data_IF_489680844536
#
_entry.id   IF_489680844536
#
_cell.length_a   1.000
_cell.length_b   1.000
_cell.length_c   1.000
_cell.angle_alpha   90.00
_cell.angle_beta   90.00
_cell.angle_gamma   90.00
#
_symmetry.space_group_name_H-M   'P 1'
#
loop_
_entity.id
_entity.type
_entity.pdbx_description
1 polymer ?
#
# COMPACT_ATOMS: atom_id res chain seq x y z
N UNK A 1 -41.59 9.14 -0.48
CA UNK A 1 -40.78 9.57 -1.24
C UNK A 1 -39.77 10.42 -0.56
N UNK A 2 -38.99 10.62 0.47
CA UNK A 2 -38.47 11.88 1.21
C UNK A 2 -37.01 12.38 0.58
N UNK A 3 -37.26 13.56 0.59
CA UNK A 3 -35.89 14.02 0.52
C UNK A 3 -36.11 14.47 1.97
N UNK A 4 -34.79 14.54 2.87
CA UNK A 4 -33.78 16.07 2.47
C UNK A 4 -32.37 15.84 2.59
N UNK A 5 -31.51 16.97 2.52
CA UNK A 5 -31.05 17.71 3.90
C UNK A 5 -30.08 18.96 3.75
N UNK A 6 -30.11 19.80 4.18
CA UNK A 6 -29.31 21.04 4.32
C UNK A 6 -27.78 20.78 5.03
N UNK A 7 -27.17 22.08 4.81
CA UNK A 7 -25.35 21.20 5.00
C UNK A 7 -25.39 21.76 6.37
N UNK A 8 -24.15 20.96 6.82
CA UNK A 8 -23.95 21.21 7.96
C UNK A 8 -22.56 22.24 8.63
N UNK A 9 -23.49 23.22 9.23
CA UNK A 9 -22.78 24.53 9.65
C UNK A 9 -21.62 23.66 10.71
N UNK A 10 -20.55 23.34 10.04
CA UNK A 10 -19.80 23.29 11.80
C UNK A 10 -18.45 24.24 11.77
N UNK A 11 -19.18 24.64 12.74
CA UNK A 11 -17.71 25.19 14.07
C UNK A 11 -16.75 24.71 14.06
N UNK A 12 -15.31 24.70 13.85
CA UNK A 12 -14.17 24.31 14.11
C UNK A 12 -13.51 25.72 15.38
N UNK A 13 -14.43 24.61 16.84
CA UNK A 13 -13.57 24.95 18.05
C UNK A 13 -12.24 24.34 17.85
N UNK A 14 -10.84 25.97 17.58
CA UNK A 14 -9.74 25.60 17.97
C UNK A 14 -9.17 25.50 19.28
N UNK A 15 -8.88 24.11 19.42
CA UNK A 15 -8.31 23.61 20.32
C UNK A 15 -6.87 22.38 19.89
N UNK A 16 -5.68 23.31 19.77
CA UNK A 16 -4.46 22.58 19.25
C UNK A 16 -3.98 22.59 18.48
N UNK A 17 -2.99 23.66 17.99
CA UNK A 17 -2.62 24.11 16.52
C UNK A 17 -1.87 22.73 15.56
N UNK A 18 -2.16 21.46 15.55
CA UNK A 18 -1.62 21.20 14.63
C UNK A 18 -2.30 20.54 13.19
N UNK A 19 -1.87 21.61 12.08
CA UNK A 19 -2.37 21.05 10.38
C UNK A 19 -2.13 19.58 10.09
N UNK A 20 -3.11 18.62 10.28
CA UNK A 20 -2.68 17.54 9.81
C UNK A 20 -3.06 17.33 8.10
N UNK A 21 -2.15 17.46 7.08
CA UNK A 21 -2.28 17.22 5.68
C UNK A 21 -3.48 16.49 5.31
N UNK A 22 -4.71 16.36 4.89
CA UNK A 22 -5.51 15.14 4.38
C UNK A 22 -5.17 15.24 2.96
N UNK A 23 -4.44 14.34 2.67
CA UNK A 23 -4.56 13.55 1.21
C UNK A 23 -4.32 14.01 -0.45
N UNK A 24 -3.15 13.95 -0.89
CA UNK A 24 -2.99 13.17 -1.78
C UNK A 24 -1.76 12.91 -1.68
N UNK A 25 -0.93 11.57 -1.55
CA UNK A 25 -0.16 10.95 -1.86
C UNK A 25 0.92 11.35 -3.44
N UNK A 26 1.04 12.83 -3.23
CA UNK A 26 2.21 12.87 -4.63
C UNK A 26 2.98 11.21 -5.07
N UNK A 27 3.19 10.95 -6.63
CA UNK A 27 4.28 9.93 -6.52
C UNK A 27 5.58 10.41 -6.39
N UNK A 28 6.53 9.63 -5.97
CA UNK A 28 7.68 10.65 -5.93
C UNK A 28 8.19 11.66 -7.18
N UNK A 29 8.71 12.38 -7.50
CA UNK A 29 8.83 13.40 -8.46
C UNK A 29 10.17 12.72 -8.77
N UNK A 30 10.62 11.48 -9.69
CA UNK A 30 11.60 10.62 -9.96
C UNK A 30 12.38 12.01 -10.46
N UNK A 31 13.87 12.19 -9.81
CA UNK A 31 14.35 13.52 -9.77
C UNK A 31 15.27 12.67 -11.68
N UNK A 32 14.61 13.05 -12.99
CA UNK A 32 15.77 12.64 -13.86
C UNK A 32 16.43 14.11 -13.97
N UNK A 33 17.97 13.37 -13.13
CA UNK A 33 18.94 14.07 -13.57
C UNK A 33 19.11 14.96 -14.74
N UNK A 34 19.69 16.08 -13.80
CA UNK A 34 20.38 17.34 -14.77
C UNK A 34 21.21 17.03 -16.17
N UNK A 35 20.75 17.25 -16.90
CA UNK A 35 21.38 16.81 -18.74
C UNK A 35 22.03 18.16 -17.94
N UNK A 36 24.03 17.88 -18.36
CA UNK A 36 24.80 18.51 -18.46
C UNK A 36 24.88 19.19 -19.36
N UNK A 37 25.04 20.48 -19.66
CA UNK A 37 25.45 21.62 -20.08
C UNK A 37 26.43 21.37 -20.88
N UNK A 38 26.42 20.75 -21.80
CA UNK A 38 27.32 20.09 -23.57
C UNK A 38 27.36 21.33 -24.41
N UNK A 39 28.80 21.70 -24.24
CA UNK A 39 29.18 22.96 -25.21
C UNK A 39 28.46 22.87 -26.35
N UNK A 40 28.16 24.35 -27.13
CA UNK A 40 28.04 24.82 -28.26
C UNK A 40 29.06 23.85 -29.16
N UNK A 41 28.54 23.21 -30.44
CA UNK A 41 29.53 23.15 -31.18
C UNK A 41 28.61 23.95 -32.34
N UNK A 42 29.11 25.37 -32.71
CA UNK A 42 28.72 26.07 -33.89
C UNK A 42 29.36 24.74 -35.22
N UNK A 43 28.52 24.03 -35.86
CA UNK A 43 28.95 23.46 -36.93
C UNK A 43 27.52 23.21 -37.65
N UNK A 44 27.55 24.12 -38.52
CA UNK A 44 26.67 23.94 -40.00
C UNK A 44 24.84 22.77 -40.15
N UNK A 45 24.38 24.24 -39.45
CA UNK A 45 22.80 23.05 -39.98
C UNK A 45 22.56 24.84 -40.96
N UNK A 46 22.76 24.46 -42.04
CA UNK A 46 22.21 25.20 -43.13
C UNK A 46 20.83 24.44 -43.41
N UNK A 47 19.86 24.63 -42.76
CA UNK A 47 18.93 24.08 -43.30
C UNK A 47 17.96 24.31 -44.75
N UNK A 48 18.21 23.65 -45.39
CA UNK A 48 17.99 24.03 -47.00
C UNK A 48 16.37 23.35 -47.15
N UNK A 49 14.94 24.02 -46.80
CA UNK A 49 13.76 23.55 -46.30
C UNK A 49 13.04 22.63 -47.78
N UNK A 50 14.16 22.32 -48.48
CA UNK A 50 13.25 22.04 -50.23
C UNK A 50 14.32 20.51 -50.54
N UNK A 51 15.06 20.18 -49.83
CA UNK A 51 15.44 18.81 -50.00
C UNK A 51 14.50 18.00 -49.80
N UNK A 52 13.76 16.92 -50.21
CA UNK A 52 13.02 15.58 -50.05
C UNK A 52 13.52 14.66 -49.43
N UNK A 53 14.98 14.71 -48.93
CA UNK A 53 15.36 14.03 -48.19
C UNK A 53 15.65 14.30 -46.40
N UNK A 54 15.67 15.55 -46.22
CA UNK A 54 15.03 16.19 -45.10
C UNK A 54 13.80 15.73 -44.62
N UNK A 55 12.79 15.76 -45.47
CA UNK A 55 11.01 15.72 -45.12
C UNK A 55 11.40 14.62 -44.52
N UNK A 56 11.79 13.23 -45.39
CA UNK A 56 11.52 12.04 -44.75
C UNK A 56 12.64 11.73 -43.71
N UNK A 57 13.55 12.31 -43.81
CA UNK A 57 14.43 12.33 -41.92
C UNK A 57 13.67 13.15 -40.99
N UNK A 58 12.82 14.01 -40.88
CA UNK A 58 11.51 14.67 -40.22
C UNK A 58 10.56 13.61 -40.38
N UNK A 59 9.97 13.02 -41.10
CA UNK A 59 8.95 12.19 -40.94
C UNK A 59 9.21 10.78 -40.40
N UNK A 60 10.42 10.51 -40.14
CA UNK A 60 11.26 8.98 -39.53
C UNK A 60 11.63 9.42 -37.77
N UNK A 61 11.87 10.52 -37.72
CA UNK A 61 12.15 11.58 -36.30
C UNK A 61 10.87 11.69 -35.67
N UNK A 62 9.76 12.28 -36.40
CA UNK A 62 8.15 11.99 -35.52
C UNK A 62 7.87 10.21 -35.45
N UNK A 63 7.99 9.68 -36.12
CA UNK A 63 7.58 8.35 -35.76
C UNK A 63 8.49 7.50 -35.22
N UNK A 64 9.62 7.67 -35.31
CA UNK A 64 10.64 7.56 -33.84
C UNK A 64 10.13 7.89 -32.24
N UNK A 65 9.60 9.35 -32.95
CA UNK A 65 9.12 9.99 -31.30
C UNK A 65 7.79 9.61 -30.62
N UNK A 66 6.77 9.42 -31.95
CA UNK A 66 5.00 8.81 -31.57
C UNK A 66 5.46 7.38 -31.21
N UNK A 67 6.19 6.56 -31.21
CA UNK A 67 6.39 5.03 -30.92
C UNK A 67 7.05 5.36 -29.85
N UNK A 68 8.19 5.99 -29.51
CA UNK A 68 8.53 6.33 -28.19
C UNK A 68 7.93 6.82 -26.73
N UNK A 69 6.79 8.11 -27.30
CA UNK A 69 5.58 7.96 -26.13
C UNK A 69 4.43 7.26 -26.29
N UNK A 70 4.12 6.78 -27.45
CA UNK A 70 3.58 5.42 -26.92
C UNK A 70 3.79 4.58 -26.24
N UNK A 71 5.28 4.28 -26.06
CA UNK A 71 5.53 2.99 -25.11
C UNK A 71 6.02 4.06 -23.81
N UNK A 72 6.19 4.95 -23.75
CA UNK A 72 6.14 5.55 -22.47
C UNK A 72 4.83 5.51 -21.86
N UNK A 73 3.95 6.24 -22.48
CA UNK A 73 2.62 6.16 -21.94
C UNK A 73 1.90 4.76 -20.95
N UNK A 74 1.83 3.84 -22.52
CA UNK A 74 1.70 2.39 -22.05
C UNK A 74 2.77 1.89 -20.61
N UNK A 75 3.95 2.20 -20.45
CA UNK A 75 4.63 2.05 -19.14
C UNK A 75 3.80 2.54 -18.03
N UNK A 76 3.74 3.43 -17.93
CA UNK A 76 2.70 4.20 -17.33
C UNK A 76 1.75 4.31 -16.45
N UNK A 77 0.97 3.63 -17.77
CA UNK A 77 -0.20 2.57 -17.52
C UNK A 77 0.11 1.21 -16.97
N UNK A 78 0.90 0.41 -17.55
CA UNK A 78 1.06 -0.64 -16.07
C UNK A 78 1.52 -0.89 -15.28
N UNK A 79 2.71 0.79 -14.99
CA UNK A 79 2.65 0.79 -13.64
C UNK A 79 1.70 1.05 -12.81
N UNK A 80 0.57 1.83 -13.04
CA UNK A 80 -0.47 2.59 -12.46
C UNK A 80 -1.04 1.03 -12.12
N UNK A 81 -1.95 0.26 -13.30
CA UNK A 81 -2.35 -1.40 -13.26
C UNK A 81 -1.62 -2.52 -12.35
N UNK A 82 -0.29 -2.32 -12.44
CA UNK A 82 -0.38 -3.54 -11.29
C UNK A 82 0.05 -2.93 -10.34
N UNK A 83 0.19 -1.81 -9.45
CA UNK A 83 -0.55 -1.47 -8.50
C UNK A 83 -1.16 -1.28 -7.91
N UNK A 84 -2.50 -1.41 -8.62
CA UNK A 84 -3.08 -1.36 -8.18
C UNK A 84 -4.13 -2.96 -8.67
N UNK A 85 -3.69 -3.60 -9.21
CA UNK A 85 -3.73 -5.38 -8.83
C UNK A 85 -3.20 -5.45 -7.69
N UNK A 86 -2.03 -5.39 -7.29
CA UNK A 86 -1.25 -5.23 -6.10
C UNK A 86 -2.10 -5.09 -4.92
N UNK A 87 -2.31 -3.99 -4.55
CA UNK A 87 -3.39 -3.19 -3.21
C UNK A 87 -4.72 -3.80 -3.77
N UNK A 88 -5.72 -4.47 -5.04
CA UNK A 88 -6.26 -5.21 -4.34
C UNK A 88 -6.13 -6.74 -3.96
N UNK A 89 -5.03 -7.21 -4.10
CA UNK A 89 -4.99 -8.71 -3.66
C UNK A 89 -4.62 -8.73 -2.58
N UNK A 90 -3.99 -7.41 -2.30
CA UNK A 90 -3.53 -7.58 -0.44
C UNK A 90 -4.23 -6.78 0.34
N UNK A 91 -6.33 -6.46 -0.18
CA UNK A 91 -7.00 -6.12 0.45
C UNK A 91 -7.86 -7.18 0.75
N UNK A 92 -7.87 -7.96 0.05
CA UNK A 92 -8.71 -9.28 -0.14
C UNK A 92 -7.96 -10.61 0.72
N UNK A 93 -6.45 -10.34 0.69
CA UNK A 93 -5.84 -11.36 1.79
C UNK A 93 -6.17 -10.54 3.09
N UNK A 94 -5.79 -9.04 3.27
CA UNK A 94 -6.39 -8.72 4.61
C UNK A 94 -7.52 -8.75 5.28
N UNK A 95 -8.60 -8.74 4.38
CA UNK A 95 -9.76 -8.99 5.18
C UNK A 95 -9.81 -10.44 5.15
N UNK A 96 -9.31 -11.69 4.27
CA UNK A 96 -9.70 -12.62 4.92
C UNK A 96 -8.95 -12.78 5.70
N UNK A 97 -7.22 -12.48 6.31
CA UNK A 97 -6.85 -12.88 7.86
C UNK A 97 -7.85 -12.12 9.09
N UNK A 98 -8.00 -11.28 8.60
CA UNK A 98 -9.09 -10.63 9.82
C UNK A 98 -10.52 -11.34 10.11
N UNK A 99 -11.15 -12.06 9.19
CA UNK A 99 -11.91 -13.09 9.36
C UNK A 99 -11.54 -14.01 10.30
N UNK A 100 -10.43 -14.48 9.59
CA UNK A 100 -9.52 -15.63 10.36
C UNK A 100 -9.17 -15.35 11.94
N UNK A 101 -9.00 -13.94 11.91
CA UNK A 101 -8.45 -13.67 13.48
C UNK A 101 -9.67 -13.54 14.23
N UNK A 102 -11.00 -13.04 13.55
CA UNK A 102 -11.99 -13.23 14.12
C UNK A 102 -12.77 -14.84 14.69
N UNK A 103 -12.73 -15.44 14.20
CA UNK A 103 -13.26 -16.77 13.79
C UNK A 103 -12.23 -17.35 15.21
N UNK A 104 -10.70 -17.34 15.28
CA UNK A 104 -10.12 -18.09 15.76
C UNK A 104 -9.99 -17.45 17.47
N UNK A 105 -10.86 -16.06 17.09
CA UNK A 105 -11.07 -15.61 18.73
C UNK A 105 -12.01 -15.67 19.06
N UNK A 106 -13.55 -16.10 18.69
CA UNK A 106 -14.44 -16.61 18.41
C UNK A 106 -14.54 -18.39 19.65
N UNK A 107 -13.39 -18.91 18.57
CA UNK A 107 -13.27 -20.25 19.14
C UNK A 107 -12.62 -20.43 20.59
N UNK A 108 -11.23 -19.36 20.66
CA UNK A 108 -10.77 -19.21 21.85
C UNK A 108 -11.37 -18.75 23.22
N UNK A 109 -12.14 -17.95 22.78
CA UNK A 109 -13.62 -17.37 23.73
C UNK A 109 -14.25 -18.59 24.26
N UNK A 110 -14.64 -19.40 23.43
CA UNK A 110 -15.74 -20.12 23.72
C UNK A 110 -15.49 -21.57 24.72
N UNK A 111 -14.00 -21.75 23.60
CA UNK A 111 -12.88 -22.86 24.76
C UNK A 111 -12.69 -22.59 26.01
N UNK A 112 -12.24 -21.00 26.48
CA UNK A 112 -12.02 -20.63 27.54
C UNK A 112 -13.73 -20.96 28.58
N UNK A 113 -14.80 -20.46 28.00
CA UNK A 113 -15.64 -20.53 28.79
C UNK A 113 -16.42 -21.39 29.01
N UNK A 114 -16.34 -22.89 28.33
CA UNK A 114 -16.31 -24.19 28.46
C UNK A 114 -15.32 -24.82 29.90
N UNK A 115 -14.03 -24.21 29.46
CA UNK A 115 -13.21 -24.66 30.43
C UNK A 115 -13.63 -24.60 31.90
N UNK A 116 -13.95 -22.81 31.93
CA UNK A 116 -14.46 -22.04 33.43
C UNK A 116 -15.61 -22.69 33.82
N UNK A 117 -16.46 -23.24 33.05
CA UNK A 117 -17.78 -23.96 33.21
C UNK A 117 -17.42 -25.45 34.12
N UNK A 118 -16.60 -26.17 33.68
CA UNK A 118 -15.73 -27.24 33.84
C UNK A 118 -15.05 -27.10 35.15
N UNK A 119 -14.16 -26.26 35.32
CA UNK A 119 -13.87 -25.68 36.61
C UNK A 119 -15.07 -26.01 37.58
N UNK A 120 -15.77 -25.16 37.52
CA UNK A 120 -16.93 -25.13 38.85
C UNK A 120 -17.34 -26.57 39.09
N UNK A 121 -17.40 -27.28 38.40
CA UNK A 121 -17.63 -28.93 38.68
C UNK A 121 -16.90 -29.72 39.06
N UNK A 122 -15.80 -29.72 38.32
CA UNK A 122 -14.17 -30.34 38.46
C UNK A 122 -13.83 -30.87 40.08
N UNK A 123 -13.95 -31.86 40.18
CA UNK A 123 -13.74 -32.61 41.25
C UNK A 123 -12.15 -32.72 41.93
N UNK A 124 -11.58 -32.63 41.14
CA UNK A 124 -10.24 -32.55 41.01
C UNK A 124 -9.17 -31.14 41.50
N UNK A 125 -10.14 -30.32 41.11
CA UNK A 125 -9.84 -28.47 41.12
C UNK A 125 -10.72 -28.29 42.55
N UNK A 126 -11.95 -29.00 42.94
CA UNK A 126 -12.45 -28.57 44.44
C UNK A 126 -11.29 -29.36 45.41
N UNK A 127 -10.63 -30.31 44.98
CA UNK A 127 -10.18 -31.17 46.38
C UNK A 127 -8.37 -30.31 46.60
N UNK A 128 -8.41 -30.08 47.76
CA UNK A 128 -7.01 -28.92 48.04
C UNK A 128 -5.95 -30.05 48.09
N UNK A 129 -5.59 -31.17 47.40
CA UNK A 129 -5.07 -32.37 47.84
C UNK A 129 -3.63 -32.66 46.32
N UNK A 130 -4.01 -31.48 45.24
CA UNK A 130 -3.11 -32.02 43.86
C UNK A 130 -2.59 -31.22 43.20
N UNK A 131 -2.15 -29.88 44.12
CA UNK A 131 -0.90 -28.94 43.14
C UNK A 131 0.33 -29.27 43.63
N UNK A 132 0.50 -29.97 42.72
CA UNK A 132 2.06 -30.39 42.88
C UNK A 132 2.62 -28.72 41.72
N UNK A 133 3.44 -28.56 42.14
CA UNK A 133 4.20 -26.91 41.74
C UNK A 133 4.81 -27.27 40.66
N UNK A 134 4.08 -27.56 39.59
CA UNK A 134 4.82 -27.67 37.94
C UNK A 134 5.63 -26.36 37.94
N UNK A 135 7.06 -26.93 37.82
CA UNK A 135 7.43 -25.16 37.52
C UNK A 135 7.71 -24.58 36.09
N UNK A 136 7.66 -23.30 36.12
CA UNK A 136 7.70 -22.49 34.93
C UNK A 136 8.30 -23.17 33.59
N UNK A 137 7.75 -23.69 32.48
CA UNK A 137 7.97 -23.95 31.48
C UNK A 137 9.01 -22.45 30.80
N UNK A 138 10.40 -22.83 30.35
CA UNK A 138 10.84 -22.02 30.01
C UNK A 138 10.55 -21.60 28.16
N UNK A 139 9.76 -20.14 27.91
CA UNK A 139 9.23 -19.92 26.57
C UNK A 139 10.61 -19.98 25.52
N UNK A 140 9.32 -20.03 24.40
CA UNK A 140 10.80 -20.98 23.14
C UNK A 140 10.92 -19.68 22.66
N UNK A 141 10.59 -18.45 22.86
CA UNK A 141 10.67 -17.10 21.84
C UNK A 141 11.54 -16.17 22.18
N UNK A 142 12.66 -16.94 22.24
CA UNK A 142 14.11 -16.13 22.24
C UNK A 142 14.97 -16.14 21.25
N UNK A 143 13.98 -16.73 19.87
CA UNK A 143 15.04 -17.05 18.39
C UNK A 143 14.58 -16.90 17.08
N UNK A 144 15.03 -15.62 16.52
CA UNK A 144 14.97 -15.96 15.03
C UNK A 144 13.66 -14.41 14.66
N UNK A 145 14.24 -13.34 14.66
CA UNK A 145 13.96 -12.55 14.03
C UNK A 145 15.26 -11.88 13.15
N UNK A 146 15.08 -12.41 11.75
CA UNK A 146 16.64 -11.67 10.76
C UNK A 146 16.64 -10.35 10.63
N UNK A 147 17.25 -9.52 10.24
CA UNK A 147 17.54 -8.21 10.21
C UNK A 147 17.37 -7.78 8.38
#
# INVERSE_FOLDING_TARGET
MAPPWPPPTGASLRVGGLRVPSGVSEPPRDFHEARGAGGKSQQGWIWDPESPEDDDRKVRRREKNRVAAQRSRKKQTQKADKLHEEYECLEQENTMLRREIGKLTEELKHLTEALKEHEKMCPLLLCPLNFVPVPPRPDPVAGCLPR
#
